data_IF_947438127678
#
_entry.id   IF_947438127678
#
_cell.length_a   1.000
_cell.length_b   1.000
_cell.length_c   1.000
_cell.angle_alpha   90.00
_cell.angle_beta   90.00
_cell.angle_gamma   90.00
#
_symmetry.space_group_name_H-M   'P 1'
#
loop_
_entity.id
_entity.type
_entity.pdbx_description
1 polymer ?
#
# COMPACT_ATOMS: atom_id res chain seq x y z
N UNK A 1 30.46 -11.02 7.00
CA UNK A 1 29.81 -9.85 5.92
C UNK A 1 29.91 -10.78 5.01
N UNK A 2 28.53 -11.48 4.26
CA UNK A 2 28.95 -12.00 2.69
C UNK A 2 29.59 -11.01 1.76
N UNK A 3 30.80 -11.70 1.26
CA UNK A 3 31.90 -11.17 0.02
C UNK A 3 30.93 -11.73 -1.50
N UNK A 4 30.09 -11.25 -1.84
CA UNK A 4 30.11 -11.47 -3.44
C UNK A 4 31.13 -11.28 -4.30
N UNK A 5 31.41 -11.97 -5.12
CA UNK A 5 31.78 -11.61 -6.28
C UNK A 5 31.20 -10.87 -7.44
N UNK A 6 31.75 -10.01 -8.32
CA UNK A 6 31.26 -9.10 -9.20
C UNK A 6 31.72 -10.00 -10.78
N UNK A 7 30.83 -10.22 -11.33
CA UNK A 7 31.16 -10.47 -13.06
C UNK A 7 31.66 -9.33 -13.73
N UNK A 8 32.33 -9.78 -14.29
CA UNK A 8 32.17 -8.42 -15.81
C UNK A 8 31.05 -7.93 -16.38
N UNK A 9 29.97 -9.52 -16.11
CA UNK A 9 28.85 -8.85 -17.35
C UNK A 9 27.90 -8.45 -16.37
N UNK A 10 27.96 -7.99 -15.26
CA UNK A 10 27.11 -7.43 -13.92
C UNK A 10 27.72 -5.91 -13.93
N UNK A 11 29.03 -5.56 -13.99
CA UNK A 11 29.41 -4.27 -13.86
C UNK A 11 29.12 -3.73 -15.48
N UNK A 12 29.17 -4.64 -16.99
CA UNK A 12 28.44 -3.67 -17.86
C UNK A 12 27.36 -3.61 -18.15
N UNK A 13 26.49 -4.41 -17.22
CA UNK A 13 25.13 -4.11 -17.43
C UNK A 13 24.52 -2.96 -16.39
N UNK A 14 25.35 -2.89 -15.34
CA UNK A 14 25.02 -1.89 -13.79
C UNK A 14 25.36 -0.40 -14.67
N UNK A 15 26.45 -0.52 -15.75
CA UNK A 15 26.79 1.08 -16.56
C UNK A 15 25.69 1.15 -17.40
N UNK A 16 25.32 -0.14 -18.46
CA UNK A 16 23.88 0.16 -19.24
C UNK A 16 22.91 0.81 -18.59
N UNK A 17 22.03 -0.45 -17.90
CA UNK A 17 20.89 -0.30 -17.51
C UNK A 17 20.80 0.29 -15.99
N UNK A 18 21.76 0.82 -14.92
CA UNK A 18 20.91 1.83 -13.74
C UNK A 18 22.12 3.00 -14.14
N UNK A 19 23.07 3.07 -15.78
CA UNK A 19 23.56 4.53 -15.50
C UNK A 19 24.96 4.63 -14.19
N UNK A 20 25.45 3.69 -13.76
CA UNK A 20 26.61 3.90 -12.70
C UNK A 20 27.89 3.65 -13.34
N UNK A 21 29.05 4.69 -13.36
CA UNK A 21 29.94 4.54 -13.75
C UNK A 21 30.59 3.49 -13.18
N UNK A 22 31.20 2.90 -14.16
CA UNK A 22 32.40 1.82 -14.47
C UNK A 22 32.95 1.50 -13.39
N UNK A 23 33.77 2.39 -12.94
CA UNK A 23 34.69 2.69 -11.67
C UNK A 23 33.66 2.13 -10.18
N UNK A 24 32.67 2.60 -9.96
CA UNK A 24 32.05 2.32 -9.20
C UNK A 24 31.04 1.52 -9.02
N UNK A 25 30.75 0.52 -10.25
CA UNK A 25 29.77 -0.44 -10.03
C UNK A 25 30.26 -1.63 -9.40
N UNK A 26 31.20 -1.84 -8.73
CA UNK A 26 31.30 -3.03 -8.35
C UNK A 26 30.64 -2.75 -6.79
N UNK A 27 31.48 -1.71 -6.46
CA UNK A 27 30.83 -1.36 -5.06
C UNK A 27 29.12 -1.07 -4.42
N UNK A 28 29.14 -0.02 -5.73
CA UNK A 28 27.49 -0.18 -6.07
C UNK A 28 26.54 -1.03 -5.74
N UNK A 29 26.72 -2.14 -6.69
CA UNK A 29 26.39 -3.79 -6.50
C UNK A 29 26.24 -4.41 -5.33
N UNK A 30 27.69 -4.32 -5.01
CA UNK A 30 27.73 -4.96 -3.42
C UNK A 30 26.77 -4.59 -2.13
N UNK A 31 26.90 -2.91 -2.11
CA UNK A 31 26.04 -2.20 -1.40
C UNK A 31 24.27 -2.40 -1.71
N UNK A 32 24.28 -2.41 -2.97
CA UNK A 32 22.84 -3.21 -3.01
C UNK A 32 22.19 -4.25 -2.97
N UNK A 33 23.25 -5.52 -2.32
CA UNK A 33 22.70 -6.62 -1.80
C UNK A 33 23.02 -6.72 -0.46
N UNK A 34 23.03 -5.59 0.37
CA UNK A 34 23.60 -5.41 1.46
C UNK A 34 21.67 -5.60 1.90
N UNK A 35 21.27 -4.73 1.48
CA UNK A 35 19.90 -4.24 1.67
C UNK A 35 18.91 -4.96 0.53
N UNK A 36 19.16 -5.77 -0.58
CA UNK A 36 18.05 -6.75 -1.29
C UNK A 36 17.47 -7.67 -0.65
N UNK A 37 16.46 -8.00 -0.94
CA UNK A 37 15.30 -9.07 -0.09
C UNK A 37 15.46 -10.16 -1.51
N UNK A 38 15.68 -11.25 -0.77
CA UNK A 38 15.26 -12.52 -1.66
C UNK A 38 14.08 -12.87 -2.07
N UNK A 39 14.07 -12.65 -3.57
CA UNK A 39 12.73 -13.26 -3.91
C UNK A 39 12.62 -14.49 -4.71
N UNK A 40 13.72 -14.95 -4.70
CA UNK A 40 13.11 -16.83 -4.86
C UNK A 40 14.65 -17.60 -5.74
N UNK A 41 14.42 -18.51 -6.64
CA UNK A 41 15.37 -18.81 -7.52
C UNK A 41 15.01 -19.45 -8.73
N UNK A 42 15.68 -19.22 -9.87
CA UNK A 42 15.27 -19.57 -11.17
C UNK A 42 16.21 -20.76 -11.79
N UNK A 43 15.42 -21.83 -12.30
CA UNK A 43 16.45 -22.59 -12.94
C UNK A 43 17.31 -21.39 -13.99
N UNK A 44 18.58 -21.59 -14.15
CA UNK A 44 18.88 -21.57 -15.49
C UNK A 44 19.49 -22.83 -16.65
N UNK A 45 19.08 -22.57 -18.22
CA UNK A 45 19.74 -23.15 -19.31
C UNK A 45 21.15 -24.47 -18.52
N UNK A 46 21.78 -23.93 -17.76
CA UNK A 46 23.04 -24.80 -17.20
C UNK A 46 22.74 -25.44 -16.28
N UNK A 47 21.52 -25.89 -15.88
CA UNK A 47 21.07 -26.94 -14.67
C UNK A 47 21.72 -25.87 -13.25
N UNK A 48 21.85 -25.45 -13.16
CA UNK A 48 22.33 -24.31 -11.82
C UNK A 48 21.13 -23.27 -11.64
N UNK A 49 20.56 -23.43 -10.50
CA UNK A 49 19.93 -22.54 -9.93
C UNK A 49 20.03 -21.02 -9.68
N UNK A 50 20.21 -19.89 -10.15
CA UNK A 50 20.02 -18.86 -9.95
C UNK A 50 19.29 -17.88 -8.61
N UNK A 51 19.73 -16.95 -7.72
CA UNK A 51 19.36 -16.72 -6.97
C UNK A 51 18.45 -15.38 -6.94
N UNK A 52 17.42 -15.01 -7.40
CA UNK A 52 17.07 -13.51 -7.37
C UNK A 52 16.90 -12.55 -6.29
N UNK A 53 17.55 -11.38 -6.54
CA UNK A 53 16.99 -10.43 -5.36
C UNK A 53 16.78 -9.10 -5.48
N UNK A 54 16.09 -9.02 -5.09
CA UNK A 54 15.01 -7.21 -5.39
C UNK A 54 15.49 -6.22 -4.18
N UNK A 55 16.32 -5.20 -4.74
CA UNK A 55 16.16 -3.98 -4.06
C UNK A 55 15.14 -3.06 -4.46
N UNK A 56 14.38 -3.23 -3.44
CA UNK A 56 13.17 -1.91 -3.79
C UNK A 56 13.18 -0.65 -3.80
N UNK A 57 13.95 -0.06 -3.03
CA UNK A 57 14.38 1.36 -2.95
C UNK A 57 14.77 1.98 -4.03
N UNK A 58 15.76 1.01 -4.94
CA UNK A 58 16.43 1.65 -6.11
C UNK A 58 15.97 0.82 -7.37
N UNK A 59 15.09 0.14 -6.72
CA UNK A 59 13.87 -0.41 -8.02
C UNK A 59 15.07 -1.61 -8.87
N UNK A 60 15.76 -2.24 -8.28
CA UNK A 60 17.08 -2.97 -9.08
C UNK A 60 16.80 -4.81 -8.31
N UNK A 61 16.42 -5.13 -9.61
CA UNK A 61 16.83 -6.84 -9.14
C UNK A 61 18.40 -7.59 -9.39
N UNK A 62 18.83 -7.76 -8.80
CA UNK A 62 20.21 -8.60 -9.22
C UNK A 62 20.25 -10.04 -8.52
N UNK A 63 21.00 -10.90 -10.20
CA UNK A 63 21.19 -12.17 -10.30
C UNK A 63 21.85 -12.83 -9.50
N UNK A 64 22.21 -13.56 -8.72
CA UNK A 64 23.47 -14.45 -7.90
C UNK A 64 23.44 -15.88 -8.32
N UNK A 65 24.94 -16.69 -8.65
CA UNK A 65 24.74 -17.61 -8.77
C UNK A 65 25.00 -18.05 -7.28
N UNK A 66 24.85 -20.22 -7.37
CA UNK A 66 24.94 -20.64 -6.18
C UNK A 66 26.66 -20.36 -5.67
N UNK A 67 27.15 -19.92 -6.17
CA UNK A 67 28.49 -19.50 -6.14
C UNK A 67 29.11 -18.09 -5.46
N UNK A 68 27.46 -17.24 -5.23
CA UNK A 68 28.00 -16.10 -4.58
C UNK A 68 28.40 -14.93 -5.47
N UNK A 69 28.32 -15.41 -6.79
CA UNK A 69 28.73 -14.25 -7.94
C UNK A 69 26.95 -13.82 -8.85
N UNK A 70 27.38 -12.23 -8.42
CA UNK A 70 26.59 -11.63 -9.43
C UNK A 70 26.62 -11.69 -10.51
N UNK A 71 25.71 -11.93 -11.29
CA UNK A 71 26.11 -12.29 -12.86
C UNK A 71 25.33 -11.20 -13.38
N UNK A 72 24.09 -10.84 -13.45
CA UNK A 72 23.49 -9.93 -13.84
C UNK A 72 22.59 -8.67 -13.16
N UNK A 73 22.58 -7.79 -13.91
CA UNK A 73 21.04 -6.49 -12.81
C UNK A 73 20.38 -6.17 -13.84
N UNK A 74 18.87 -6.10 -13.39
CA UNK A 74 17.97 -5.44 -14.40
C UNK A 74 17.27 -3.99 -13.88
N UNK A 75 17.14 -3.38 -13.94
CA UNK A 75 16.03 -2.03 -13.65
C UNK A 75 14.80 -2.96 -13.68
N UNK A 76 14.02 -2.93 -12.18
CA UNK A 76 12.64 -3.19 -11.72
C UNK A 76 12.00 -2.09 -12.86
N UNK A 77 10.82 -2.86 -13.61
CA UNK A 77 9.74 -1.62 -14.17
C UNK A 77 9.36 -0.36 -13.29
N UNK A 78 9.19 0.99 -13.84
CA UNK A 78 8.47 1.41 -12.54
C UNK A 78 7.09 0.70 -12.49
N UNK A 79 6.50 1.47 -10.97
CA UNK A 79 5.31 1.03 -10.91
C UNK A 79 4.39 1.49 -11.96
N UNK A 80 4.58 0.93 -13.27
CA UNK A 80 3.37 1.47 -13.95
C UNK A 80 1.73 0.80 -13.56
N UNK A 81 1.21 1.21 -12.43
CA UNK A 81 -0.71 1.45 -12.67
C UNK A 81 -0.69 0.67 -14.01
N UNK A 82 -1.02 -0.79 -14.29
CA UNK A 82 -1.43 -1.37 -14.97
C UNK A 82 -2.29 -0.72 -16.07
N UNK A 83 -1.00 -0.06 -17.07
CA UNK A 83 -1.69 0.54 -18.42
C UNK A 83 -2.33 0.30 -19.23
N UNK A 84 -3.80 0.76 -18.44
CA UNK A 84 -5.26 0.39 -19.20
C UNK A 84 -5.18 0.77 -20.47
N UNK A 85 -5.10 -0.75 -21.36
CA UNK A 85 -5.42 -0.37 -23.09
C UNK A 85 -6.40 1.04 -23.06
N UNK A 86 -5.49 2.01 -24.04
CA UNK A 86 -6.44 3.42 -24.54
C UNK A 86 -7.87 2.82 -24.80
N UNK A 87 -8.58 1.99 -25.14
CA UNK A 87 -10.13 1.48 -25.17
C UNK A 87 -10.88 0.89 -23.84
N UNK A 88 -10.35 0.69 -23.20
CA UNK A 88 -10.63 0.18 -22.03
C UNK A 88 -11.00 1.90 -21.02
N UNK A 89 -10.08 2.93 -20.82
CA UNK A 89 -10.53 3.87 -20.13
C UNK A 89 -11.06 4.73 -20.13
N UNK A 90 -12.42 4.83 -21.34
CA UNK A 90 -13.36 5.27 -20.92
C UNK A 90 -13.97 4.26 -20.17
N UNK A 91 -14.48 3.33 -20.31
CA UNK A 91 -15.27 2.29 -19.44
C UNK A 91 -14.73 1.95 -18.59
N UNK A 92 -12.97 2.77 -17.65
CA UNK A 92 -13.10 2.62 -15.88
C UNK A 92 -13.55 3.94 -15.72
N UNK A 93 -13.16 4.98 -16.52
CA UNK A 93 -13.93 6.14 -15.91
C UNK A 93 -15.19 6.19 -15.16
N UNK A 94 -15.91 5.63 -16.21
CA UNK A 94 -17.01 5.63 -16.29
C UNK A 94 -17.46 4.90 -15.20
N UNK A 95 -17.02 3.24 -14.76
CA UNK A 95 -17.05 2.51 -13.34
C UNK A 95 -16.70 3.47 -12.24
N UNK A 96 -15.32 4.25 -12.44
CA UNK A 96 -14.85 5.03 -11.45
C UNK A 96 -16.03 6.29 -10.99
N UNK A 97 -16.47 6.63 -12.08
CA UNK A 97 -17.54 7.84 -11.63
C UNK A 97 -18.96 7.38 -11.07
N UNK A 98 -19.20 5.64 -11.24
CA UNK A 98 -20.20 5.19 -10.91
C UNK A 98 -19.58 4.97 -8.76
N UNK A 99 -18.65 4.35 -8.81
CA UNK A 99 -18.14 4.19 -7.66
C UNK A 99 -18.08 5.34 -7.03
N UNK A 100 -17.18 6.47 -6.94
CA UNK A 100 -17.47 7.55 -6.82
C UNK A 100 -18.33 8.31 -6.16
N UNK A 101 -20.08 8.32 -6.89
CA UNK A 101 -21.20 8.92 -6.93
C UNK A 101 -21.64 7.76 -5.68
N UNK A 102 -21.63 6.18 -5.61
CA UNK A 102 -21.69 5.53 -4.85
C UNK A 102 -20.89 5.58 -3.41
N UNK A 103 -20.08 5.96 -3.05
CA UNK A 103 -19.33 5.98 -2.35
C UNK A 103 -20.10 7.41 -1.33
N UNK A 104 -19.97 8.27 -2.29
CA UNK A 104 -20.22 10.03 -1.68
C UNK A 104 -21.88 9.94 -1.06
N UNK A 105 -22.73 8.59 -1.77
CA UNK A 105 -23.95 8.75 -0.89
C UNK A 105 -24.19 7.99 -0.03
N UNK A 106 -22.99 6.88 0.63
CA UNK A 106 -22.89 5.96 1.58
C UNK A 106 -22.31 6.71 2.88
N UNK A 107 -21.47 7.60 2.31
CA UNK A 107 -20.57 8.54 3.57
C UNK A 107 -22.00 9.48 3.58
N UNK A 108 -22.80 10.19 3.15
CA UNK A 108 -23.60 10.95 3.31
C UNK A 108 -24.68 9.94 4.55
N UNK A 109 -24.58 8.80 3.96
CA UNK A 109 -25.72 8.45 4.53
C UNK A 109 -25.47 8.03 6.19
N UNK A 110 -24.21 7.68 6.29
CA UNK A 110 -23.40 7.48 7.20
C UNK A 110 -23.29 8.67 8.05
N UNK A 111 -23.12 9.90 7.97
CA UNK A 111 -22.57 11.57 8.30
C UNK A 111 -24.41 11.58 8.95
N UNK A 112 -25.29 11.55 7.96
CA UNK A 112 -26.83 11.96 8.63
C UNK A 112 -27.04 10.72 10.11
N UNK A 113 -26.81 9.74 9.84
CA UNK A 113 -26.46 8.59 11.05
C UNK A 113 -25.73 9.06 12.26
N UNK A 114 -24.55 9.69 12.04
CA UNK A 114 -23.76 9.91 13.03
C UNK A 114 -24.62 11.19 13.49
N UNK A 115 -25.06 12.57 12.96
CA UNK A 115 -25.58 13.69 13.13
C UNK A 115 -27.03 13.36 14.41
N UNK A 116 -27.79 11.94 13.79
CA UNK A 116 -28.99 11.48 14.58
C UNK A 116 -28.16 10.81 16.13
N UNK A 117 -27.37 9.97 16.13
CA UNK A 117 -26.99 9.32 17.17
C UNK A 117 -26.29 10.54 18.43
N UNK A 118 -25.69 11.78 17.24
CA UNK A 118 -24.87 12.74 18.15
C UNK A 118 -25.96 13.78 18.97
N UNK A 119 -27.00 14.05 18.45
CA UNK A 119 -27.97 14.37 19.16
C UNK A 119 -28.99 13.52 20.56
N UNK A 120 -29.08 12.45 20.27
CA UNK A 120 -29.20 11.58 20.89
C UNK A 120 -28.38 11.37 22.16
N UNK A 121 -27.08 11.29 22.07
CA UNK A 121 -26.20 11.12 22.64
C UNK A 121 -26.22 12.99 23.56
N UNK A 122 -26.60 13.46 22.80
CA UNK A 122 -26.17 15.55 23.77
C UNK A 122 -27.73 15.21 24.51
N UNK A 123 -28.70 14.41 24.39
CA UNK A 123 -29.79 14.00 25.26
C UNK A 123 -29.48 13.40 26.30
N UNK A 124 -28.59 12.48 26.18
CA UNK A 124 -28.04 11.60 27.49
C UNK A 124 -27.14 12.37 28.30
N UNK A 125 -26.58 12.87 27.70
CA UNK A 125 -25.61 13.59 28.49
C UNK A 125 -25.85 14.68 29.58
N UNK A 126 -26.87 15.33 29.10
CA UNK A 126 -27.81 16.09 29.44
C UNK A 126 -28.76 15.83 30.52
N UNK A 127 -29.55 14.79 30.22
CA UNK A 127 -30.19 13.75 31.36
C UNK A 127 -29.05 13.37 32.39
N UNK A 128 -27.45 13.45 32.46
CA UNK A 128 -26.80 12.60 33.14
C UNK A 128 -26.62 13.46 34.22
N UNK A 129 -26.44 15.05 33.82
CA UNK A 129 -25.85 15.89 34.31
C UNK A 129 -27.14 16.59 35.19
N UNK A 130 -28.18 15.87 34.74
CA UNK A 130 -29.30 16.36 35.80
C UNK A 130 -30.06 15.27 36.63
N UNK A 131 -29.48 14.15 36.82
CA UNK A 131 -29.08 13.11 37.70
C UNK A 131 -28.73 13.24 38.57
N UNK A 132 -29.49 12.93 39.59
CA UNK A 132 -28.76 12.91 41.28
C UNK A 132 -28.03 11.89 41.50
N UNK A 133 -28.70 11.18 41.59
CA UNK A 133 -28.23 9.59 41.74
C UNK A 133 -27.32 8.54 41.25
N UNK A 134 -26.03 8.40 41.93
CA UNK A 134 -24.76 7.50 41.49
C UNK A 134 -25.15 6.71 40.07
N UNK A 135 -26.08 5.78 40.54
CA UNK A 135 -26.18 4.86 40.10
C UNK A 135 -27.02 4.96 38.69
N UNK A 136 -27.94 6.17 38.84
CA UNK A 136 -28.85 6.24 37.39
C UNK A 136 -27.88 6.95 36.63
N UNK A 137 -26.84 7.83 36.93
CA UNK A 137 -25.65 8.38 36.31
C UNK A 137 -24.79 7.32 35.37
N UNK A 138 -24.10 6.13 36.32
CA UNK A 138 -23.56 4.90 35.83
C UNK A 138 -24.38 4.67 34.39
N UNK A 139 -25.86 4.37 34.89
CA UNK A 139 -26.59 3.61 33.46
C UNK A 139 -26.78 4.53 32.74
N UNK A 140 -26.99 5.88 32.35
CA UNK A 140 -27.02 6.45 31.47
C UNK A 140 -25.48 7.06 31.16
N UNK A 141 -24.39 6.65 31.91
CA UNK A 141 -22.79 7.19 31.30
C UNK A 141 -22.71 5.33 29.74
N UNK A 142 -23.39 4.45 30.81
CA UNK A 142 -23.33 3.17 29.68
C UNK A 142 -23.99 3.32 28.30
N UNK A 143 -24.83 4.09 28.43
CA UNK A 143 -26.05 4.59 26.97
C UNK A 143 -25.22 5.56 26.43
N UNK A 144 -24.39 6.07 26.92
CA UNK A 144 -23.67 7.57 26.41
C UNK A 144 -22.30 6.61 25.27
N UNK A 145 -21.68 5.58 26.34
CA UNK A 145 -20.57 4.83 25.66
C UNK A 145 -21.22 3.74 24.45
N UNK A 146 -22.30 3.14 24.47
CA UNK A 146 -23.08 2.37 23.85
C UNK A 146 -23.51 3.89 22.51
N UNK A 147 -23.85 4.74 22.26
CA UNK A 147 -24.05 5.51 21.19
C UNK A 147 -22.76 5.74 20.77
N UNK A 148 -22.15 6.36 21.47
CA UNK A 148 -19.89 6.65 21.02
C UNK A 148 -19.80 5.57 20.15
N UNK A 149 -20.01 4.05 20.49
CA UNK A 149 -19.25 2.75 19.91
C UNK A 149 -20.39 2.87 18.33
N UNK A 150 -21.46 3.32 18.46
CA UNK A 150 -22.29 3.06 16.85
C UNK A 150 -21.59 4.21 16.41
N UNK A 151 -21.32 5.47 16.87
CA UNK A 151 -20.86 6.87 16.11
C UNK A 151 -19.36 6.23 15.26
N UNK A 152 -18.20 5.19 16.46
CA UNK A 152 -17.20 5.41 16.06
C UNK A 152 -17.49 3.99 14.73
N UNK A 153 -18.66 3.31 14.80
CA UNK A 153 -18.45 2.03 13.72
C UNK A 153 -19.14 3.10 12.82
N UNK A 154 -19.57 4.12 12.35
CA UNK A 154 -19.60 4.84 11.41
C UNK A 154 -19.09 5.16 10.55
N UNK A 155 -17.74 5.95 11.71
CA UNK A 155 -16.92 7.00 11.36
C UNK A 155 -15.75 5.77 10.38
N UNK A 156 -15.73 4.27 11.12
CA UNK A 156 -14.98 3.82 10.92
C UNK A 156 -15.21 2.95 9.13
N UNK A 157 -17.13 3.11 8.85
CA UNK A 157 -17.31 2.76 7.40
C UNK A 157 -17.04 3.71 6.51
N UNK A 158 -17.13 4.97 6.94
CA UNK A 158 -16.71 5.90 6.26
C UNK A 158 -15.84 5.72 5.32
N UNK A 159 -14.25 5.75 6.54
CA UNK A 159 -13.17 5.30 5.98
C UNK A 159 -12.71 4.13 5.44
N UNK A 160 -13.24 3.00 5.57
CA UNK A 160 -13.57 1.91 4.73
C UNK A 160 -13.84 2.31 2.84
N UNK A 161 -14.94 3.54 2.81
CA UNK A 161 -15.80 3.54 1.87
C UNK A 161 -14.54 4.64 1.31
N UNK A 162 -13.77 4.92 1.93
CA UNK A 162 -13.07 6.19 1.26
C UNK A 162 -11.54 5.75 0.91
N UNK A 163 -11.08 4.72 1.38
CA UNK A 163 -10.34 3.63 0.65
C UNK A 163 -10.74 3.30 -0.21
N UNK A 164 -11.74 2.38 -0.48
CA UNK A 164 -12.20 1.93 -1.88
C UNK A 164 -12.06 2.60 -2.80
N UNK A 165 -11.92 3.94 -2.78
CA UNK A 165 -11.66 4.61 -3.70
C UNK A 165 -10.39 5.03 -4.21
N UNK A 166 -9.80 5.47 -3.39
CA UNK A 166 -8.24 5.58 -2.95
C UNK A 166 -7.34 4.22 -3.70
N UNK A 167 -7.76 3.11 -3.44
CA UNK A 167 -7.41 1.68 -4.01
C UNK A 167 -7.54 1.64 -5.22
N UNK A 168 -8.68 1.64 -5.91
CA UNK A 168 -9.72 2.25 -6.96
C UNK A 168 -8.56 2.93 -7.97
N UNK A 169 -8.38 4.16 -7.42
CA UNK A 169 -7.27 4.97 -7.93
C UNK A 169 -5.92 4.65 -8.27
N UNK A 170 -5.01 4.16 -6.92
CA UNK A 170 -4.11 2.90 -7.65
C UNK A 170 -3.78 2.23 -8.61
N UNK A 171 -5.07 1.56 -8.00
CA UNK A 171 -4.79 0.46 -9.18
C UNK A 171 -5.10 0.55 -10.66
N UNK A 172 -5.76 1.52 -10.70
CA UNK A 172 -6.56 1.81 -12.22
C UNK A 172 -5.67 3.30 -13.01
N UNK A 173 -4.48 3.87 -11.99
CA UNK A 173 -3.93 4.63 -12.94
C UNK A 173 -4.63 5.97 -13.36
N UNK A 174 -6.06 6.31 -13.02
CA UNK A 174 -7.25 7.19 -13.32
C UNK A 174 -7.27 8.33 -12.59
N UNK A 175 -6.35 9.59 -12.96
CA UNK A 175 -5.69 10.39 -12.27
C UNK A 175 -4.62 10.43 -11.39
N UNK A 176 -3.85 9.21 -11.48
CA UNK A 176 -2.65 9.62 -10.99
C UNK A 176 -2.10 10.10 -11.93
#
# INVERSE_FOLDING_TARGET
MKMYRVTKHAIDRAVERLGVSAEYATNHLIQLMQTAYYNGSTPHPNGKRHKVFDHYKTRTRVIVSEDDSIITVYKLPEENALTIPSFLRPVVEREFRRVRREVTRLTRRHEEAIGKLTVEMGERIWARARAKNPNTREMIQAEIDEIQAKINGHLAAIEREQMRIEDFEKVTGVYA
#
